data_IF_249887759239
#
_entry.id   IF_249887759239
#
_cell.length_a   1.000
_cell.length_b   1.000
_cell.length_c   1.000
_cell.angle_alpha   90.00
_cell.angle_beta   90.00
_cell.angle_gamma   90.00
#
_symmetry.space_group_name_H-M   'P 1'
#
loop_
_entity.id
_entity.type
_entity.pdbx_description
1 polymer ?
#
# COMPACT_ATOMS: atom_id res chain seq x y z
N UNK A 1 -10.87 -13.44 -27.22
CA UNK A 1 -10.79 -12.78 -25.31
C UNK A 1 -10.31 -13.92 -25.02
N UNK A 2 -11.37 -15.32 -25.03
CA UNK A 2 -11.20 -16.40 -24.02
C UNK A 2 -9.76 -17.11 -24.39
N UNK A 3 -9.64 -17.56 -26.37
CA UNK A 3 -8.49 -17.91 -26.43
C UNK A 3 -7.28 -16.80 -26.03
N UNK A 4 -7.11 -15.62 -26.11
CA UNK A 4 -6.34 -15.30 -25.48
C UNK A 4 -5.70 -15.14 -24.04
N UNK A 5 -6.56 -15.08 -22.85
CA UNK A 5 -6.64 -15.56 -21.49
C UNK A 5 -6.01 -16.83 -21.57
N UNK A 6 -6.29 -18.27 -22.17
CA UNK A 6 -5.97 -18.92 -22.28
C UNK A 6 -4.98 -19.29 -22.58
N UNK A 7 -3.97 -18.64 -23.76
CA UNK A 7 -2.60 -18.55 -24.22
C UNK A 7 -1.79 -18.46 -22.73
N UNK A 8 -2.53 -17.01 -22.53
CA UNK A 8 -1.63 -16.23 -21.60
C UNK A 8 -1.24 -17.14 -20.03
N UNK A 9 -2.68 -18.11 -19.29
CA UNK A 9 -2.79 -18.58 -18.73
C UNK A 9 -1.76 -20.41 -18.58
N UNK A 10 -1.54 -20.22 -19.56
CA UNK A 10 -0.23 -21.72 -20.36
C UNK A 10 0.92 -21.22 -19.90
N UNK A 11 1.51 -19.99 -20.31
CA UNK A 11 2.77 -19.43 -20.16
C UNK A 11 2.80 -19.68 -18.38
N UNK A 12 2.17 -19.54 -17.53
CA UNK A 12 2.08 -19.68 -16.24
C UNK A 12 1.62 -20.76 -15.96
N UNK A 13 2.10 -22.20 -16.65
CA UNK A 13 1.55 -23.79 -16.27
C UNK A 13 -0.15 -24.14 -16.38
N UNK A 14 -0.68 -22.93 -16.77
CA UNK A 14 -1.92 -23.30 -16.88
C UNK A 14 -2.86 -23.53 -15.49
N UNK A 15 -1.87 -23.58 -14.53
CA UNK A 15 -2.90 -23.95 -12.92
C UNK A 15 -3.04 -22.61 -11.89
N UNK A 16 -2.82 -21.66 -12.79
CA UNK A 16 -2.49 -20.20 -12.25
C UNK A 16 -3.87 -19.77 -11.67
N UNK A 17 -3.99 -19.85 -10.24
CA UNK A 17 -5.45 -19.94 -9.31
C UNK A 17 -5.19 -17.68 -8.96
N UNK A 18 -4.48 -17.28 -8.65
CA UNK A 18 -4.03 -16.06 -8.68
C UNK A 18 -2.54 -15.57 -8.12
N UNK A 19 -2.75 -14.60 -8.91
CA UNK A 19 -1.10 -13.90 -7.86
C UNK A 19 -1.65 -13.18 -6.34
N UNK A 20 -0.52 -12.82 -5.84
CA UNK A 20 -0.88 -12.38 -4.41
C UNK A 20 0.51 -11.27 -4.47
N UNK A 21 -0.15 -10.17 -4.21
CA UNK A 21 0.87 -8.50 -4.17
C UNK A 21 0.69 -8.18 -2.90
N UNK A 22 1.82 -8.03 -2.19
CA UNK A 22 1.75 -7.69 -0.80
C UNK A 22 3.21 -6.74 -0.85
N UNK A 23 3.44 -6.41 0.28
CA UNK A 23 4.88 -5.78 1.15
C UNK A 23 4.97 -4.06 -0.11
N UNK A 24 4.11 -3.67 -0.77
CA UNK A 24 4.17 -2.11 -1.29
C UNK A 24 2.92 -2.34 -2.09
N UNK A 25 2.52 -1.31 -2.52
CA UNK A 25 1.14 -0.57 -3.03
C UNK A 25 1.36 -0.81 -4.59
N UNK A 26 0.24 -1.89 -5.22
CA UNK A 26 0.24 -2.20 -6.39
C UNK A 26 -0.28 -1.06 -7.43
N UNK A 27 0.61 -1.24 -8.29
CA UNK A 27 -0.24 0.45 -9.67
C UNK A 27 -1.87 -0.34 -9.89
N UNK A 28 -2.56 0.90 -9.52
CA UNK A 28 -4.09 0.19 -9.91
C UNK A 28 -4.32 -0.27 -11.39
N UNK A 29 -3.70 0.25 -11.98
CA UNK A 29 -3.86 0.44 -13.76
C UNK A 29 -3.06 -1.49 -14.27
N UNK A 30 -1.64 -1.63 -13.74
CA UNK A 30 -1.36 -2.68 -13.95
C UNK A 30 -2.57 -3.94 -12.82
N UNK A 31 -2.68 -3.76 -11.48
CA UNK A 31 -3.48 -4.58 -11.22
C UNK A 31 -5.16 -4.97 -12.06
N UNK A 32 -5.66 -3.57 -12.70
CA UNK A 32 -6.63 -3.73 -13.54
C UNK A 32 -6.31 -4.43 -15.01
N UNK A 33 -5.08 -4.20 -15.03
CA UNK A 33 -4.62 -5.26 -16.90
C UNK A 33 -4.79 -6.26 -16.40
N UNK A 34 -3.70 -6.84 -15.06
CA UNK A 34 -3.77 -8.05 -15.32
C UNK A 34 -5.20 -9.27 -14.79
N UNK A 35 -5.94 -8.39 -13.92
CA UNK A 35 -7.32 -9.22 -13.70
C UNK A 35 -8.63 -8.55 -15.02
N UNK A 36 -8.17 -7.68 -15.90
CA UNK A 36 -8.70 -8.34 -17.42
C UNK A 36 -8.04 -9.21 -18.15
N UNK A 37 -6.67 -9.30 -17.99
CA UNK A 37 -6.52 -10.48 -18.98
C UNK A 37 -6.36 -11.70 -18.30
N UNK A 38 -7.35 -11.71 -17.33
CA UNK A 38 -7.66 -12.69 -16.87
C UNK A 38 -6.65 -14.12 -15.83
N UNK A 39 -5.49 -12.86 -15.25
CA UNK A 39 -4.75 -13.44 -14.13
C UNK A 39 -4.96 -12.52 -13.19
N UNK A 40 -5.77 -13.26 -12.55
CA UNK A 40 -6.38 -13.02 -11.00
C UNK A 40 -5.39 -12.27 -10.22
N UNK A 41 -5.12 -10.78 -9.34
CA UNK A 41 -4.43 -10.48 -8.51
C UNK A 41 -4.78 -10.10 -7.37
N UNK A 42 -3.99 -10.38 -6.26
CA UNK A 42 -4.86 -10.11 -4.99
C UNK A 42 -4.16 -9.51 -4.24
N UNK A 43 -4.70 -8.27 -3.62
CA UNK A 43 -3.52 -7.13 -2.83
C UNK A 43 -3.40 -7.91 -1.29
N UNK A 44 -2.62 -7.91 -0.86
CA UNK A 44 -2.78 -8.53 0.50
C UNK A 44 -1.51 -7.28 1.46
N UNK A 45 -2.55 -7.16 2.72
CA UNK A 45 -1.78 -5.96 3.56
C UNK A 45 -1.11 -7.19 4.96
N UNK A 46 0.36 -6.47 5.24
CA UNK A 46 0.13 -7.04 6.56
C UNK A 46 1.58 -6.23 6.68
N UNK A 47 2.24 -6.88 8.00
CA UNK A 47 3.62 -6.32 8.47
C UNK A 47 4.30 -7.57 9.44
N UNK A 48 5.47 -6.98 9.73
CA UNK A 48 6.63 -8.46 10.30
C UNK A 48 6.20 -8.71 11.45
N UNK A 49 5.56 -7.71 12.31
CA UNK A 49 5.12 -7.64 13.80
C UNK A 49 3.11 -7.82 13.96
N UNK A 50 2.50 -8.54 12.81
CA UNK A 50 1.68 -9.36 12.27
C UNK A 50 1.71 -10.39 11.77
N UNK A 51 2.72 -11.24 11.95
CA UNK A 51 2.77 -12.55 11.48
C UNK A 51 1.99 -13.32 9.71
N UNK A 52 2.55 -12.16 8.55
CA UNK A 52 2.49 -11.04 8.59
C UNK A 52 1.19 -10.32 7.96
N UNK A 53 0.17 -10.96 8.20
CA UNK A 53 -1.09 -11.26 6.82
C UNK A 53 -1.82 -10.51 7.94
N UNK A 54 -2.74 -9.22 7.72
CA UNK A 54 -3.40 -8.82 8.68
C UNK A 54 -4.82 -8.67 7.52
N UNK A 55 -5.00 -8.29 6.45
CA UNK A 55 -5.81 -8.51 5.29
C UNK A 55 -5.68 -9.23 4.19
N UNK A 56 -6.50 -9.16 3.06
CA UNK A 56 -6.22 -9.69 1.45
C UNK A 56 -7.52 -9.73 0.67
N UNK A 57 -7.29 -9.30 -0.28
CA UNK A 57 -8.69 -9.36 -1.53
C UNK A 57 -9.38 -10.60 -1.59
N UNK A 58 -10.46 -11.05 -1.57
CA UNK A 58 -10.92 -12.32 -1.58
C UNK A 58 -10.94 -12.92 -3.37
N UNK A 59 -10.72 -14.12 -3.77
CA UNK A 59 -10.76 -14.25 -4.93
C UNK A 59 -12.16 -14.09 -5.84
N UNK A 60 -12.60 -13.63 -6.99
CA UNK A 60 -13.92 -13.32 -7.11
C UNK A 60 -14.28 -12.05 -6.60
N UNK A 61 -13.86 -11.16 -5.50
CA UNK A 61 -14.56 -10.07 -5.16
C UNK A 61 -12.92 -9.05 -4.93
N UNK A 62 -12.04 -9.04 -6.19
CA UNK A 62 -10.82 -8.43 -6.06
C UNK A 62 -11.38 -6.74 -6.09
N UNK A 63 -11.08 -5.79 -5.31
CA UNK A 63 -11.27 -4.93 -5.56
C UNK A 63 -9.46 -4.34 -5.49
N UNK A 64 -9.23 -3.50 -6.28
CA UNK A 64 -7.61 -3.39 -6.76
C UNK A 64 -7.36 -1.68 -5.94
N UNK A 65 -8.39 -1.63 -5.48
CA UNK A 65 -7.79 0.14 -4.58
C UNK A 65 -7.61 -0.15 -3.36
N UNK A 66 -8.31 -1.59 -2.72
CA UNK A 66 -8.14 -1.90 -1.50
C UNK A 66 -7.27 -3.39 -1.45
N UNK A 67 -7.02 -3.15 0.04
CA UNK A 67 -6.45 -4.54 0.69
C UNK A 67 -7.00 -6.00 0.82
N UNK A 68 -8.57 -6.04 0.93
CA UNK A 68 -9.33 -6.37 1.11
C UNK A 68 -10.30 -6.79 2.07
N UNK A 69 -11.04 -7.46 3.15
CA UNK A 69 -11.61 -7.63 4.01
C UNK A 69 -10.11 -8.02 5.11
N UNK A 70 -10.17 -7.31 6.41
CA UNK A 70 -9.25 -7.98 7.28
C UNK A 70 -9.83 -10.09 7.76
N UNK A 71 -8.74 -10.54 7.82
CA UNK A 71 -9.05 -11.82 8.38
C UNK A 71 -10.01 -11.60 9.52
N UNK A 72 -10.62 -13.20 9.57
CA UNK A 72 -11.72 -13.27 10.72
C UNK A 72 -11.07 -13.35 12.34
N UNK A 73 -9.70 -13.49 11.76
CA UNK A 73 -9.02 -14.01 13.21
C UNK A 73 -8.18 -12.28 13.86
N UNK A 74 -8.40 -11.35 13.03
CA UNK A 74 -7.92 -9.86 13.26
C UNK A 74 -9.10 -9.04 13.48
N UNK A 75 -8.67 -8.23 14.24
CA UNK A 75 -9.73 -6.74 14.77
C UNK A 75 -9.25 -5.83 14.14
N UNK A 76 -9.75 -4.91 13.52
CA UNK A 76 -8.86 -3.79 12.81
C UNK A 76 -9.95 -2.60 13.05
N UNK A 77 -9.21 -1.44 13.09
CA UNK A 77 -9.82 -0.56 13.77
C UNK A 77 -9.14 0.90 13.24
N UNK A 78 -9.58 2.17 12.50
CA UNK A 78 -9.26 3.11 12.31
C UNK A 78 -8.95 3.88 13.76
N UNK A 79 -7.93 4.72 14.09
CA UNK A 79 -7.54 5.60 15.19
C UNK A 79 -8.33 6.73 14.63
N UNK A 80 -8.17 7.92 15.68
CA UNK A 80 -8.38 9.06 15.39
C UNK A 80 -7.83 10.16 14.39
N UNK A 81 -6.20 9.92 14.17
CA UNK A 81 -5.51 10.44 13.48
C UNK A 81 -5.25 9.50 11.76
N UNK A 82 -6.65 8.48 12.16
CA UNK A 82 -6.22 7.64 10.51
C UNK A 82 -5.46 6.40 10.60
N UNK A 83 -4.50 6.18 11.76
CA UNK A 83 -4.05 5.28 12.38
C UNK A 83 -4.42 3.86 11.79
N UNK A 84 -4.44 3.01 11.50
CA UNK A 84 -4.24 1.71 11.40
C UNK A 84 -4.08 0.66 12.53
N UNK A 85 -4.89 0.36 13.70
CA UNK A 85 -4.89 -0.21 14.17
C UNK A 85 -5.13 -2.02 14.37
N UNK A 86 -4.23 -3.26 14.51
CA UNK A 86 -4.33 -3.87 14.37
C UNK A 86 -4.70 -4.77 15.98
N UNK A 87 -5.50 -6.00 16.04
CA UNK A 87 -5.46 -6.32 17.45
C UNK A 87 -6.08 -7.94 17.26
N UNK A 88 -4.79 -9.31 17.41
CA UNK A 88 -5.56 -10.37 17.03
C UNK A 88 -4.15 -11.34 17.33
N UNK A 89 -4.37 -12.88 17.38
CA UNK A 89 -3.65 -13.92 17.73
C UNK A 89 -2.28 -13.85 16.93
N UNK A 90 -2.37 -13.36 15.59
CA UNK A 90 -1.33 -13.02 14.84
C UNK A 90 -0.18 -11.36 15.07
N UNK A 91 -0.49 -10.62 16.05
CA UNK A 91 0.21 -9.79 16.63
C UNK A 91 1.63 -10.28 17.36
N UNK A 92 2.62 -9.86 17.28
CA UNK A 92 3.86 -10.31 17.37
C UNK A 92 3.97 -9.83 19.36
N UNK A 93 4.42 -10.84 20.21
CA UNK A 93 4.53 -10.76 21.37
C UNK A 93 5.80 -9.25 21.61
N UNK A 94 6.51 -9.09 20.36
CA UNK A 94 6.98 -7.73 20.81
C UNK A 94 8.81 -8.00 20.29
N UNK A 95 9.78 -6.60 20.24
CA UNK A 95 10.85 -6.85 19.56
C UNK A 95 11.67 -7.52 21.01
N UNK A 96 12.41 -8.47 20.23
CA UNK A 96 13.62 -8.97 21.17
C UNK A 96 14.20 -7.90 21.81
N UNK A 97 14.60 -7.86 23.10
CA UNK A 97 15.21 -6.56 24.16
C UNK A 97 14.97 -5.81 23.77
N UNK A 98 13.85 -5.57 23.23
CA UNK A 98 13.85 -4.17 22.89
C UNK A 98 12.44 -3.77 23.74
N UNK A 99 12.26 -4.00 24.57
CA UNK A 99 10.96 -3.46 25.75
C UNK A 99 9.92 -2.37 25.53
N UNK A 100 11.19 -0.95 25.77
CA UNK A 100 10.40 0.42 25.19
C UNK A 100 9.83 0.40 23.98
N UNK A 101 10.67 0.06 22.83
CA UNK A 101 10.34 -0.08 21.65
C UNK A 101 8.58 -0.74 21.73
N UNK A 102 8.81 -2.31 22.25
CA UNK A 102 7.74 -2.88 22.29
C UNK A 102 6.60 -1.80 22.71
N UNK A 103 6.28 -1.60 23.73
CA UNK A 103 5.34 -0.86 24.94
C UNK A 103 5.11 0.71 23.78
N UNK A 104 6.12 1.30 23.23
CA UNK A 104 5.48 2.40 22.39
C UNK A 104 4.68 1.82 20.65
N UNK A 105 4.71 0.45 20.26
CA UNK A 105 4.09 0.58 19.40
C UNK A 105 3.12 -0.62 19.49
N UNK A 106 2.48 -1.54 20.49
CA UNK A 106 1.74 -2.23 20.98
C UNK A 106 1.13 -1.39 22.63
N UNK A 107 0.06 -0.84 22.55
CA UNK A 107 -0.82 -0.43 23.48
C UNK A 107 -2.13 -1.16 23.79
N UNK A 108 -2.63 -1.39 25.01
CA UNK A 108 -3.97 -2.00 24.85
C UNK A 108 -3.93 -3.05 24.67
N UNK A 109 -2.96 -3.87 23.83
CA UNK A 109 -3.30 -5.29 23.00
C UNK A 109 -3.77 -4.76 21.87
N UNK A 110 -3.48 -3.65 21.03
CA UNK A 110 -3.46 -2.70 19.99
C UNK A 110 -2.23 -2.82 19.69
N UNK A 111 -1.61 -3.09 18.00
CA UNK A 111 -0.48 -2.85 17.58
C UNK A 111 -0.79 -1.79 16.21
N UNK A 112 -0.12 -0.93 16.54
CA UNK A 112 0.01 0.34 16.04
C UNK A 112 1.24 0.31 15.01
N UNK A 113 0.47 0.19 13.72
CA UNK A 113 0.61 -0.23 12.59
C UNK A 113 1.81 1.08 11.67
N UNK A 114 1.40 2.41 11.91
CA UNK A 114 2.06 2.88 11.22
C UNK A 114 1.88 3.46 9.85
N UNK A 115 0.55 2.94 9.69
CA UNK A 115 0.14 3.09 8.34
C UNK A 115 -1.24 3.74 8.51
N UNK A 116 -1.52 4.60 7.59
CA UNK A 116 -3.18 5.73 7.50
C UNK A 116 -3.78 4.67 6.66
N UNK A 117 -5.15 4.65 6.87
CA UNK A 117 -6.40 4.09 5.94
C UNK A 117 -7.67 4.21 6.62
N UNK A 118 -8.65 3.68 5.99
CA UNK A 118 -10.06 3.98 6.17
C UNK A 118 -10.19 2.19 5.84
N UNK A 119 -11.45 1.99 6.41
CA UNK A 119 -12.69 0.66 6.51
C UNK A 119 -13.64 1.26 5.65
N UNK A 120 -13.54 0.46 4.01
CA UNK A 120 -14.52 1.38 2.89
C UNK A 120 -16.24 0.39 4.04
N UNK A 121 -17.26 1.16 2.88
CA UNK A 121 -18.65 0.58 3.38
C UNK A 121 -19.00 -0.57 3.43
N UNK A 122 -18.49 -1.62 2.31
CA UNK A 122 -18.00 -2.70 2.39
C UNK A 122 -17.36 -3.67 3.05
N UNK A 123 -16.66 -3.02 3.95
CA UNK A 123 -15.67 -3.64 5.00
C UNK A 123 -14.53 -3.89 4.30
N UNK A 124 -13.85 -3.23 3.66
CA UNK A 124 -12.59 -3.95 3.27
C UNK A 124 -11.58 -2.60 3.27
N UNK A 125 -10.38 -2.74 3.91
CA UNK A 125 -8.80 -2.66 3.89
C UNK A 125 -8.76 -1.11 3.13
N UNK A 126 -8.28 0.02 3.32
CA UNK A 126 -7.85 0.27 1.82
C UNK A 126 -6.87 1.45 2.57
N UNK A 127 -5.57 1.02 2.36
CA UNK A 127 -4.39 2.15 2.84
C UNK A 127 -3.96 3.19 2.23
N UNK A 128 -3.73 4.50 2.75
CA UNK A 128 -3.85 5.59 2.19
C UNK A 128 -2.59 6.05 1.85
N UNK A 129 -1.42 6.15 3.16
CA UNK A 129 -0.51 6.54 3.43
C UNK A 129 0.28 5.29 4.47
N UNK A 130 1.89 6.33 4.93
CA UNK A 130 2.49 6.03 6.22
C UNK A 130 2.58 7.33 6.81
N UNK A 131 2.59 7.13 8.16
CA UNK A 131 2.44 8.20 9.28
C UNK A 131 3.63 8.95 9.12
N UNK A 132 4.53 8.27 9.27
CA UNK A 132 6.13 9.07 9.31
C UNK A 132 6.43 9.50 8.03
N UNK A 133 5.99 9.11 6.96
CA UNK A 133 6.01 9.82 5.68
C UNK A 133 4.81 11.01 4.70
N UNK A 134 3.86 11.36 5.77
CA UNK A 134 2.97 12.27 6.14
C UNK A 134 4.37 13.19 6.10
N UNK A 135 3.64 14.28 4.78
CA UNK A 135 4.32 15.53 5.14
C UNK A 135 3.53 16.78 6.12
N UNK A 136 3.77 17.65 6.66
CA UNK A 136 2.72 18.28 7.52
C UNK A 136 3.57 19.49 7.35
N UNK A 137 2.76 20.39 6.19
CA UNK A 137 3.54 21.86 5.60
C UNK A 137 3.42 22.94 6.43
N UNK A 138 3.52 24.44 6.63
CA UNK A 138 3.72 25.39 7.68
C UNK A 138 2.29 25.70 7.86
N UNK A 139 1.57 25.54 7.06
CA UNK A 139 -0.01 25.66 6.99
C UNK A 139 -0.89 24.81 8.17
N UNK A 140 0.00 23.98 8.61
CA UNK A 140 -0.64 22.73 9.19
C UNK A 140 -1.37 21.36 8.43
N UNK A 141 -1.26 21.39 7.05
CA UNK A 141 -2.14 20.35 6.02
C UNK A 141 -1.37 19.27 6.25
N UNK A 142 -1.89 18.22 6.18
CA UNK A 142 -1.35 16.43 5.80
C UNK A 142 -1.19 16.42 4.52
N UNK A 143 0.24 16.10 3.92
CA UNK A 143 0.52 15.86 2.68
C UNK A 143 0.79 14.57 1.97
N UNK A 144 0.45 13.59 1.57
CA UNK A 144 0.91 12.03 1.05
C UNK A 144 2.15 12.69 0.23
N UNK A 145 3.17 12.61 0.42
CA UNK A 145 4.43 12.38 -0.58
C UNK A 145 4.02 11.36 -1.36
N UNK A 146 3.86 10.39 -1.34
CA UNK A 146 3.54 9.15 -2.00
C UNK A 146 2.66 9.68 -3.27
N UNK A 147 1.24 10.38 -3.11
CA UNK A 147 0.21 10.38 -4.29
C UNK A 147 0.98 11.46 -5.18
N UNK A 148 1.81 12.28 -4.61
CA UNK A 148 2.35 13.25 -5.45
C UNK A 148 3.16 12.60 -6.60
N UNK A 149 4.11 11.72 -5.51
CA UNK A 149 5.18 10.74 -6.25
C UNK A 149 4.81 9.65 -7.25
N UNK A 150 3.59 9.05 -7.29
CA UNK A 150 2.46 8.05 -7.92
C UNK A 150 2.23 9.04 -9.32
N UNK A 151 1.73 10.59 -9.33
CA UNK A 151 1.26 11.04 -9.77
C UNK A 151 1.92 11.56 -11.03
N UNK A 152 3.43 12.37 -10.50
CA UNK A 152 4.72 12.35 -11.20
C UNK A 152 4.96 11.28 -11.90
N UNK A 153 5.30 9.96 -11.35
CA UNK A 153 5.53 9.09 -12.47
C UNK A 153 4.78 8.50 -13.18
N UNK A 154 3.57 8.88 -13.35
CA UNK A 154 2.21 8.67 -14.65
C UNK A 154 2.78 9.92 -15.84
N UNK A 155 4.40 9.99 -15.65
CA UNK A 155 4.41 10.63 -16.94
C UNK A 155 5.64 9.70 -17.62
N UNK A 156 5.77 9.15 -18.26
CA UNK A 156 6.71 7.98 -19.06
C UNK A 156 7.94 8.63 -19.26
N UNK A 157 8.39 10.19 -18.91
CA UNK A 157 9.49 10.66 -18.80
C UNK A 157 10.49 10.31 -17.57
N UNK A 158 9.67 10.09 -16.40
CA UNK A 158 9.94 10.25 -14.89
C UNK A 158 9.99 8.83 -14.40
N UNK A 159 11.01 8.35 -14.06
CA UNK A 159 11.15 7.13 -13.68
C UNK A 159 11.10 6.81 -12.19
N UNK A 160 11.45 7.75 -11.81
CA UNK A 160 11.10 8.09 -10.19
C UNK A 160 11.40 9.50 -9.77
N UNK A 161 10.29 10.02 -8.78
CA UNK A 161 10.24 11.05 -8.02
C UNK A 161 10.17 10.52 -6.25
N UNK A 162 11.17 11.44 -6.21
CA UNK A 162 10.59 11.85 -4.44
C UNK A 162 10.08 13.15 -3.99
N UNK A 163 9.17 13.06 -3.36
CA UNK A 163 8.59 14.55 -2.77
C UNK A 163 9.12 15.33 -1.12
N UNK A 164 9.51 16.26 -0.91
CA UNK A 164 9.87 16.61 0.29
C UNK A 164 9.47 18.43 0.21
N UNK A 165 8.83 18.37 1.60
CA UNK A 165 8.49 19.60 1.95
C UNK A 165 8.34 19.46 3.38
N UNK A 166 8.50 19.35 4.48
CA UNK A 166 8.10 18.86 6.03
C UNK A 166 8.47 20.69 6.48
N UNK A 167 7.76 20.85 7.12
CA UNK A 167 7.76 22.40 8.17
C UNK A 167 7.98 23.70 6.76
N UNK A 168 7.45 23.13 5.69
CA UNK A 168 7.75 24.08 4.78
C UNK A 168 6.67 24.53 4.16
N UNK A 169 6.52 26.07 3.28
CA UNK A 169 5.54 26.86 1.94
C UNK A 169 5.38 26.16 0.87
N UNK A 170 6.46 25.18 0.86
CA UNK A 170 6.23 24.72 -0.45
C UNK A 170 6.88 23.43 -0.64
N UNK A 171 6.15 22.24 -1.83
CA UNK A 171 6.62 20.97 -1.89
C UNK A 171 8.11 21.48 -3.08
N UNK A 172 9.11 20.31 -3.03
CA UNK A 172 9.97 20.50 -3.41
C UNK A 172 10.28 18.55 -4.28
N UNK A 173 10.72 18.33 -5.53
CA UNK A 173 10.53 16.90 -6.36
C UNK A 173 11.64 16.32 -6.54
N UNK A 174 12.55 15.79 -6.35
CA UNK A 174 13.48 14.92 -6.71
C UNK A 174 13.19 13.97 -7.28
N UNK A 175 13.40 14.15 -9.38
CA UNK A 175 13.18 13.66 -10.40
C UNK A 175 14.06 12.92 -10.85
N UNK A 176 13.82 11.41 -11.03
CA UNK A 176 15.12 10.61 -11.95
C UNK A 176 14.12 10.31 -13.66
N UNK A 177 14.89 11.32 -14.38
CA UNK A 177 14.28 11.16 -15.73
C UNK A 177 14.71 9.68 -16.36
N UNK A 178 13.93 9.05 -17.81
CA UNK A 178 14.22 8.29 -17.86
C UNK A 178 15.88 7.95 -18.80
N UNK A 179 15.68 9.43 -19.28
CA UNK A 179 16.98 9.31 -20.10
C UNK A 179 17.41 10.68 -19.65
N UNK A 180 18.61 10.89 -20.11
CA UNK A 180 19.18 12.47 -20.12
C UNK A 180 18.99 13.54 -20.68
N UNK A 181 17.81 13.38 -22.04
CA UNK A 181 17.41 14.37 -23.24
C UNK A 181 16.31 15.08 -22.02
N UNK A 182 15.36 13.69 -21.33
CA UNK A 182 14.31 14.62 -21.02
C UNK A 182 14.66 15.67 -19.57
N UNK A 183 15.74 15.35 -19.51
CA UNK A 183 15.96 16.18 -18.02
C UNK A 183 15.85 17.90 -18.15
N UNK A 184 15.81 18.71 -19.74
CA UNK A 184 15.00 19.89 -19.88
C UNK A 184 14.13 20.33 -19.93
N UNK A 185 12.90 19.21 -20.56
CA UNK A 185 11.54 19.15 -20.06
C UNK A 185 11.23 19.04 -19.06
N UNK A 186 11.82 18.65 -17.82
CA UNK A 186 10.70 18.77 -16.83
C UNK A 186 10.92 19.44 -16.20
N UNK A 187 12.27 20.45 -15.89
CA UNK A 187 12.44 21.80 -15.31
C UNK A 187 11.64 22.35 -15.94
#
# INVERSE_FOLDING_TARGET
>A
EKLVRKKIKKQFGGKLKAFVSGGGALDQKIGEFLNSIGLPTLQGYGLTEASPVVSCNIPGEIRIETVGPPFKTNQVKIADDGEILVKGENVMLGYWKMKKETENIIKNGWLHTGDIGEITREGNLKITDRKKEIIVNLGGDNISPSKIENLLCLNEKIKQSFVYGDKKNYLVALIISETDENKKEIE
#
